data_IF_738890177631
#
_entry.id   IF_738890177631
#
_cell.length_a   1.000
_cell.length_b   1.000
_cell.length_c   1.000
_cell.angle_alpha   90.00
_cell.angle_beta   90.00
_cell.angle_gamma   90.00
#
_symmetry.space_group_name_H-M   'P 1'
#
loop_
_entity.id
_entity.type
_entity.pdbx_description
1 polymer ?
#
# COMPACT_ATOMS: atom_id res chain seq x y z
N UNK A 1 10.77 -13.99 -5.37
CA UNK A 1 9.68 -13.38 -5.13
C UNK A 1 8.19 -14.50 -5.04
N UNK A 2 7.73 -14.14 -3.61
CA UNK A 2 6.43 -15.14 -2.98
C UNK A 2 5.38 -14.39 -3.38
N UNK A 3 4.54 -15.07 -4.34
CA UNK A 3 2.90 -14.58 -4.34
C UNK A 3 2.19 -14.39 -2.54
N UNK A 4 1.37 -13.61 -2.50
CA UNK A 4 0.78 -13.37 -1.37
C UNK A 4 -0.19 -13.05 -1.18
N UNK A 5 -1.19 -12.87 -1.26
CA UNK A 5 -2.88 -12.19 -0.58
C UNK A 5 -2.64 -11.13 0.09
N UNK A 6 -3.39 -9.94 -0.12
CA UNK A 6 -2.71 -8.61 0.47
C UNK A 6 -3.63 -7.85 1.24
N UNK A 7 -3.90 -7.28 2.44
CA UNK A 7 -5.14 -6.20 2.76
C UNK A 7 -4.25 -5.15 3.00
N UNK A 8 -4.55 -4.16 2.68
CA UNK A 8 -3.65 -2.39 2.91
C UNK A 8 -4.57 -1.52 3.08
N UNK A 9 -4.93 -0.86 4.03
CA UNK A 9 -5.97 -0.30 4.75
C UNK A 9 -5.13 1.13 5.53
N UNK A 10 -5.63 2.10 4.30
CA UNK A 10 -5.27 3.52 4.73
C UNK A 10 -6.19 3.88 5.29
N UNK A 11 -5.56 4.72 6.49
CA UNK A 11 -6.15 6.00 7.58
C UNK A 11 -5.95 7.28 6.80
N UNK A 12 -7.07 8.29 6.93
CA UNK A 12 -6.58 9.35 6.44
C UNK A 12 -7.96 9.82 7.65
N UNK A 13 -8.01 11.25 8.55
CA UNK A 13 -8.85 12.13 9.69
C UNK A 13 -10.03 11.39 9.22
N UNK A 14 -10.79 11.40 8.08
CA UNK A 14 -12.44 10.97 8.14
C UNK A 14 -12.61 9.68 6.54
N UNK A 15 -11.13 9.52 6.07
CA UNK A 15 -11.60 8.31 5.68
C UNK A 15 -10.94 7.05 5.85
N UNK A 16 -11.62 6.21 5.55
CA UNK A 16 -11.05 4.53 5.51
C UNK A 16 -10.57 3.69 4.23
N UNK A 17 -9.70 3.42 3.22
CA UNK A 17 -9.64 3.06 2.48
C UNK A 17 -8.92 1.89 2.63
N UNK A 18 -9.80 0.62 1.66
CA UNK A 18 -9.06 -0.66 2.09
C UNK A 18 -8.60 -1.00 0.41
N UNK A 19 -7.45 -2.04 0.29
CA UNK A 19 -7.15 -2.26 -0.75
C UNK A 19 -6.67 -3.67 -0.34
N UNK A 20 -7.41 -4.96 -1.52
CA UNK A 20 -7.44 -6.30 -1.20
C UNK A 20 -6.76 -6.71 -2.64
N UNK A 21 -6.29 -7.78 -2.50
CA UNK A 21 -5.35 -8.51 -4.02
C UNK A 21 -4.43 -9.76 -3.43
N UNK A 22 -3.91 -10.13 -4.86
CA UNK A 22 -2.89 -10.86 -5.07
C UNK A 22 -1.39 -10.05 -5.73
N UNK A 23 -0.74 -10.23 -4.65
CA UNK A 23 0.51 -9.30 -5.20
C UNK A 23 2.11 -10.04 -4.75
N UNK A 24 2.81 -9.42 -4.56
CA UNK A 24 4.32 -9.76 -4.48
C UNK A 24 5.10 -9.75 -3.78
N UNK A 25 5.83 -10.64 -2.66
CA UNK A 25 6.16 -9.82 -1.94
C UNK A 25 8.22 -10.27 -1.73
N UNK A 26 8.86 -9.40 -2.24
CA UNK A 26 10.59 -9.65 -1.90
C UNK A 26 10.80 -9.71 -1.21
N UNK A 27 12.01 -9.48 -0.33
CA UNK A 27 12.93 -9.54 0.91
C UNK A 27 12.73 -7.84 1.12
N UNK A 28 11.93 -6.87 0.78
CA UNK A 28 12.03 -6.04 1.42
C UNK A 28 11.08 -5.15 1.19
N UNK A 29 10.01 -5.87 -0.35
CA UNK A 29 8.91 -4.93 -0.52
C UNK A 29 7.83 -5.50 -0.56
N UNK A 30 6.52 -4.92 -0.85
CA UNK A 30 5.80 -5.85 -0.98
C UNK A 30 5.10 -5.02 -2.52
N UNK A 31 4.77 -5.75 -3.58
CA UNK A 31 4.55 -5.39 -4.73
C UNK A 31 3.30 -5.64 -5.35
N UNK A 32 2.33 -5.19 -5.64
CA UNK A 32 0.84 -4.71 -6.23
C UNK A 32 0.57 -3.96 -7.32
N UNK A 33 -0.23 -4.63 -8.43
CA UNK A 33 -1.17 -4.59 -9.51
C UNK A 33 -2.19 -3.58 -9.39
N UNK A 34 -2.13 -1.96 -9.74
CA UNK A 34 -3.27 -1.13 -9.31
C UNK A 34 -3.54 -0.82 -10.60
N UNK A 35 -4.74 -0.08 -10.58
CA UNK A 35 -5.61 0.86 -12.02
C UNK A 35 -5.59 2.01 -11.16
N UNK A 36 -5.25 2.89 -12.40
CA UNK A 36 -5.51 4.67 -12.27
C UNK A 36 -6.93 5.20 -12.49
N UNK A 37 -7.47 6.18 -11.85
CA UNK A 37 -9.06 6.53 -12.71
C UNK A 37 -8.80 6.27 -13.83
N UNK A 38 -7.39 6.82 -14.42
CA UNK A 38 -8.12 6.83 -16.14
C UNK A 38 -8.14 5.43 -16.73
N UNK A 39 -7.96 4.56 -16.02
CA UNK A 39 -8.09 2.79 -16.52
C UNK A 39 -6.78 2.25 -16.73
N UNK A 40 -5.22 2.96 -16.46
CA UNK A 40 -4.67 2.58 -16.81
C UNK A 40 -3.90 1.35 -15.48
N UNK A 41 -3.11 0.16 -16.22
CA UNK A 41 -2.81 -0.52 -15.08
C UNK A 41 -1.27 -0.04 -14.65
N UNK A 42 -0.76 0.18 -13.42
CA UNK A 42 0.26 0.28 -13.01
C UNK A 42 0.81 -0.35 -12.21
N UNK A 43 2.35 -0.64 -11.68
CA UNK A 43 2.63 -1.52 -10.75
C UNK A 43 3.07 -0.39 -9.57
N UNK A 44 2.54 -0.62 -7.95
CA UNK A 44 2.91 -0.31 -7.23
C UNK A 44 3.60 -0.41 -6.25
N UNK A 45 5.14 -0.23 -5.64
CA UNK A 45 6.10 -0.89 -4.83
C UNK A 45 5.81 -0.19 -3.44
N UNK A 46 5.62 -1.00 -2.74
CA UNK A 46 5.74 -0.34 -0.96
C UNK A 46 7.00 -0.82 -0.95
N UNK A 47 8.16 0.07 -0.81
CA UNK A 47 9.34 -0.01 -0.39
C UNK A 47 9.78 -0.20 1.60
N UNK A 48 10.46 -1.14 1.06
CA UNK A 48 10.95 -1.62 2.74
C UNK A 48 9.87 -2.29 3.64
N UNK A 49 8.44 -2.38 2.89
CA UNK A 49 7.16 -2.75 3.63
C UNK A 49 7.74 -3.72 4.50
N UNK A 50 7.89 -5.08 3.99
CA UNK A 50 8.60 -6.28 4.62
C UNK A 50 9.11 -6.26 6.01
N UNK A 51 9.84 -5.34 6.11
CA UNK A 51 10.95 -4.98 7.24
C UNK A 51 10.33 -5.18 8.00
N UNK A 52 9.25 -3.95 8.30
CA UNK A 52 8.17 -3.25 9.25
C UNK A 52 7.03 -4.60 9.35
N UNK A 53 7.05 -5.54 8.65
CA UNK A 53 5.77 -6.64 9.25
C UNK A 53 6.36 -7.64 10.15
N UNK A 54 5.55 -8.20 10.67
CA UNK A 54 6.46 -8.93 11.74
C UNK A 54 4.93 -10.41 11.81
N UNK A 55 5.54 -11.58 11.96
CA UNK A 55 4.75 -12.45 11.84
C UNK A 55 3.88 -12.71 12.93
N UNK A 56 2.35 -13.06 12.60
CA UNK A 56 1.47 -13.08 13.51
C UNK A 56 1.46 -14.30 14.19
N UNK A 57 1.57 -14.51 15.47
CA UNK A 57 1.62 -15.97 16.21
C UNK A 57 0.22 -16.50 15.80
N UNK A 58 0.62 -17.73 15.93
CA UNK A 58 0.16 -18.99 15.39
C UNK A 58 -0.67 -18.86 14.38
N UNK A 59 -0.70 -18.22 13.01
CA UNK A 59 -0.79 -17.74 11.72
C UNK A 59 0.23 -18.37 10.83
N UNK A 60 0.67 -19.30 10.81
CA UNK A 60 2.09 -19.48 9.64
C UNK A 60 1.48 -18.95 8.43
N UNK A 61 2.99 -17.94 7.86
CA UNK A 61 3.12 -17.59 6.50
C UNK A 61 1.96 -16.15 6.56
N UNK A 62 1.59 -15.61 7.80
CA UNK A 62 1.12 -14.59 8.09
C UNK A 62 1.63 -13.40 8.21
N UNK A 63 1.84 -11.97 8.36
CA UNK A 63 2.59 -10.95 8.49
C UNK A 63 1.75 -9.67 8.57
N UNK A 64 2.10 -8.88 9.41
CA UNK A 64 1.50 -7.59 9.59
C UNK A 64 2.20 -6.69 9.95
N UNK A 65 2.28 -5.44 9.72
CA UNK A 65 2.76 -4.25 10.40
C UNK A 65 2.31 -2.94 9.53
N UNK A 66 3.00 -1.90 10.01
CA UNK A 66 2.56 -0.43 9.64
C UNK A 66 3.40 0.05 8.50
N UNK A 67 2.71 0.93 7.44
CA UNK A 67 3.84 1.63 6.50
C UNK A 67 3.35 3.00 6.60
N UNK A 68 4.27 4.00 6.23
CA UNK A 68 4.11 5.07 6.18
C UNK A 68 5.07 5.93 5.28
N UNK A 69 4.39 6.51 4.53
CA UNK A 69 5.37 7.28 3.08
C UNK A 69 4.50 8.79 3.11
N UNK A 70 5.95 9.51 2.58
CA UNK A 70 5.17 10.86 2.23
C UNK A 70 5.10 11.06 0.26
N UNK A 71 4.35 11.50 -0.10
CA UNK A 71 3.93 11.69 -1.32
C UNK A 71 3.21 12.85 -2.19
N UNK A 72 4.21 13.43 -2.72
CA UNK A 72 3.53 14.51 -3.59
C UNK A 72 2.22 14.21 -4.53
N UNK A 73 1.12 15.18 -3.89
CA UNK A 73 -0.08 14.88 -4.48
C UNK A 73 -0.22 16.71 -5.31
N UNK A 74 -0.96 16.87 -6.19
CA UNK A 74 -1.80 17.36 -7.03
C UNK A 74 -3.06 17.78 -6.73
N UNK A 75 -3.32 18.82 -5.86
CA UNK A 75 -4.50 19.26 -5.49
C UNK A 75 -4.75 20.45 -6.36
N UNK A 76 -6.45 19.96 -7.15
CA UNK A 76 -6.87 21.36 -7.96
C UNK A 76 -7.07 21.94 -6.94
N UNK A 77 -7.07 23.36 -7.25
CA UNK A 77 -7.50 24.94 -6.15
C UNK A 77 -8.44 25.53 -7.05
N UNK A 78 -9.23 25.10 -8.14
CA UNK A 78 -10.01 25.78 -8.71
C UNK A 78 -9.78 26.66 -10.17
N UNK A 79 -9.97 26.76 -11.11
CA UNK A 79 -9.45 27.62 -12.12
C UNK A 79 -8.70 27.13 -12.68
N UNK A 80 -8.22 25.89 -12.92
CA UNK A 80 -7.30 25.58 -13.90
C UNK A 80 -6.00 25.79 -13.14
N UNK A 81 -5.62 26.01 -12.10
CA UNK A 81 -5.12 25.64 -10.73
C UNK A 81 -4.49 24.42 -10.21
N UNK A 82 -2.90 24.18 -10.24
CA UNK A 82 -3.22 22.61 -9.09
C UNK A 82 -2.19 23.18 -8.50
N UNK A 83 -2.13 23.31 -7.10
CA UNK A 83 -1.20 22.98 -6.37
C UNK A 83 -0.32 21.50 -5.76
N UNK A 84 1.08 21.51 -5.81
CA UNK A 84 1.77 20.66 -4.86
C UNK A 84 1.85 20.60 -3.77
N UNK A 85 1.31 19.48 -3.35
CA UNK A 85 1.45 19.24 -1.54
C UNK A 85 2.29 17.77 -1.39
N UNK A 86 3.11 17.57 -0.27
CA UNK A 86 3.23 16.78 0.49
C UNK A 86 2.42 16.42 0.91
N UNK A 87 1.86 14.79 1.05
CA UNK A 87 0.88 14.46 1.81
C UNK A 87 1.33 13.21 2.67
N UNK A 88 1.21 13.14 3.84
CA UNK A 88 1.47 11.92 4.89
C UNK A 88 0.40 10.83 5.05
N UNK A 89 0.92 9.53 4.54
CA UNK A 89 -0.15 8.92 4.22
C UNK A 89 0.38 7.35 5.52
N UNK A 90 -0.35 7.02 5.92
CA UNK A 90 -0.25 5.68 6.93
C UNK A 90 -1.10 4.64 6.78
N UNK A 91 -0.60 2.84 6.14
CA UNK A 91 -1.23 2.43 6.18
C UNK A 91 -1.06 1.19 7.20
N UNK A 92 -2.17 0.55 7.47
CA UNK A 92 -1.99 -0.78 7.99
C UNK A 92 -1.98 -1.99 6.86
N UNK A 93 -0.80 -2.86 7.45
CA UNK A 93 -0.42 -3.83 6.22
C UNK A 93 -0.50 -5.29 6.54
N UNK A 94 -1.39 -6.28 6.02
CA UNK A 94 -1.49 -7.52 6.03
C UNK A 94 -1.18 -8.18 4.69
N UNK A 95 -0.62 -9.57 5.08
CA UNK A 95 -0.09 -10.27 4.01
C UNK A 95 -0.18 -11.76 4.47
N UNK A 96 -0.13 -12.47 3.63
CA UNK A 96 -0.51 -14.23 3.41
C UNK A 96 0.25 -14.39 2.75
N UNK A 97 1.10 -15.44 2.73
CA UNK A 97 2.17 -16.11 1.12
C UNK A 97 0.91 -17.52 1.01
N UNK A 98 0.97 -17.35 -0.43
CA UNK A 98 0.34 -18.29 -1.16
C UNK A 98 1.09 -19.85 -1.62
N UNK A 99 0.57 -20.96 -1.90
CA UNK A 99 1.27 -21.47 -2.55
C UNK A 99 1.05 -21.83 -4.07
#
# INVERSE_FOLDING_TARGET
MKKAVYSITRYRKDTTEKITGLGYVTDTDLVIACVSQAGKPYIRVFDGCVKKCNPIPNKPGEFRGTYYEIREVQLDTGKDNYETRELEFNYYVWYKFVD
#
